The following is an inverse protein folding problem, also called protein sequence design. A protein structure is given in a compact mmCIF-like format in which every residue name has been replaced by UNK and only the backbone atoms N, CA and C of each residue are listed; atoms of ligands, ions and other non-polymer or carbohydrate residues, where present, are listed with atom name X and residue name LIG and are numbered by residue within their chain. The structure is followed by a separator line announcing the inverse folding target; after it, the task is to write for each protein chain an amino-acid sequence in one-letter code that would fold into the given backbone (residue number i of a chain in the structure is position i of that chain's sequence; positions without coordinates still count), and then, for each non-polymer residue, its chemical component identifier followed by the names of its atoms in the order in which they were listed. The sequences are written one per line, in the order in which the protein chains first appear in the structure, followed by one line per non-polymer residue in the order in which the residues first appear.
data_IF_255032511446
#
_entry.id   IF_255032511446
#
_cell.length_a   1.000
_cell.length_b   1.000
_cell.length_c   1.000
_cell.angle_alpha   90.00
_cell.angle_beta   90.00
_cell.angle_gamma   90.00
#
_symmetry.space_group_name_H-M   'P 1'
#
loop_
_entity.id
_entity.type
_entity.pdbx_description
1 polymer ?
#
# COMPACT_ATOMS: atom_id res chain seq x y z
N UNK A 1 10.81 1.19 35.15
CA UNK A 1 10.47 1.66 33.89
C UNK A 1 8.99 1.04 33.95
N UNK A 2 7.79 2.11 33.90
CA UNK A 2 6.70 0.97 33.45
C UNK A 2 6.02 0.24 32.14
N UNK A 3 6.50 -1.03 32.15
CA UNK A 3 5.73 -1.45 30.79
C UNK A 3 4.74 -0.81 30.01
N UNK A 4 4.85 -0.42 29.07
CA UNK A 4 4.05 0.04 28.15
C UNK A 4 3.48 -0.61 27.73
N UNK A 5 2.22 -1.09 28.03
CA UNK A 5 1.66 -2.37 27.46
C UNK A 5 0.56 -1.67 26.58
N UNK A 6 -0.36 -2.07 25.20
CA UNK A 6 -1.23 -1.59 24.41
C UNK A 6 -0.79 -0.67 23.24
N UNK A 7 -1.75 -0.15 22.80
CA UNK A 7 -2.28 0.48 21.54
C UNK A 7 -0.74 1.49 21.10
N UNK A 8 -0.50 2.04 22.35
CA UNK A 8 0.31 3.32 22.48
C UNK A 8 1.99 2.72 22.25
N UNK A 9 1.97 1.40 23.06
CA UNK A 9 3.64 1.57 22.84
C UNK A 9 3.55 0.41 21.56
N UNK A 10 2.25 0.39 20.49
CA UNK A 10 2.87 -0.73 19.45
C UNK A 10 2.76 0.54 18.54
N UNK A 11 2.43 1.89 18.61
CA UNK A 11 2.62 2.97 17.65
C UNK A 11 3.33 3.49 17.67
N UNK A 12 3.97 3.67 18.88
CA UNK A 12 5.55 4.47 19.39
C UNK A 12 6.60 3.13 18.61
N UNK A 13 6.58 1.83 18.95
CA UNK A 13 7.23 1.18 17.82
C UNK A 13 7.41 1.42 16.27
N UNK A 14 6.02 1.31 16.28
CA UNK A 14 5.98 1.45 14.18
C UNK A 14 6.51 2.58 14.00
N UNK A 15 5.71 3.76 14.86
CA UNK A 15 6.58 4.78 14.44
C UNK A 15 8.40 4.72 14.41
N UNK A 16 9.00 4.33 15.57
CA UNK A 16 10.47 4.11 15.46
C UNK A 16 11.09 3.33 14.27
N UNK A 17 9.93 2.12 14.17
CA UNK A 17 10.50 1.12 12.99
C UNK A 17 10.67 1.86 11.87
N UNK A 18 8.78 2.50 11.31
CA UNK A 18 9.27 3.55 10.09
C UNK A 18 9.95 4.53 9.94
N UNK A 19 10.30 5.48 10.91
CA UNK A 19 11.03 6.67 10.68
C UNK A 19 12.71 6.18 11.01
N UNK A 20 12.74 5.13 10.63
CA UNK A 20 14.17 4.88 10.08
C UNK A 20 14.88 5.33 8.81
N UNK A 21 16.03 6.05 8.97
CA UNK A 21 16.78 6.14 7.58
C UNK A 21 16.76 5.36 6.83
N UNK A 22 16.52 4.07 7.32
CA UNK A 22 17.28 2.20 6.71
C UNK A 22 15.90 1.81 6.55
N UNK A 23 14.64 1.88 7.00
CA UNK A 23 13.12 1.22 6.37
C UNK A 23 12.96 2.91 5.13
N UNK A 24 13.33 3.65 5.23
CA UNK A 24 13.00 4.77 4.78
C UNK A 24 13.68 4.56 2.88
N UNK A 25 15.08 4.42 3.03
CA UNK A 25 16.01 3.38 1.76
C UNK A 25 15.50 2.63 1.18
N UNK A 26 14.64 1.37 2.14
CA UNK A 26 13.85 0.59 1.19
C UNK A 26 12.94 0.99 0.87
N UNK A 27 12.33 1.87 1.58
CA UNK A 27 10.78 2.28 0.95
C UNK A 27 11.03 3.07 -0.90
N UNK A 28 12.09 3.64 -0.31
CA UNK A 28 12.34 4.45 -1.26
C UNK A 28 12.65 3.64 -2.46
N UNK A 29 13.53 2.62 -2.53
CA UNK A 29 13.56 1.44 -3.71
C UNK A 29 12.79 0.86 -4.10
N UNK A 30 11.55 0.61 -3.59
CA UNK A 30 10.84 -0.23 -4.03
C UNK A 30 9.63 0.74 -4.68
N UNK A 31 10.02 2.23 -3.91
CA UNK A 31 8.67 2.96 -5.07
C UNK A 31 9.54 3.49 -6.22
N UNK A 32 10.84 3.36 -6.34
CA UNK A 32 10.79 3.58 -7.85
C UNK A 32 10.40 3.50 -9.27
N UNK A 33 9.85 3.86 -10.20
CA UNK A 33 9.37 3.74 -11.47
C UNK A 33 10.13 3.03 -12.12
N UNK A 34 9.16 1.92 -12.54
CA UNK A 34 9.57 0.76 -13.94
C UNK A 34 8.74 1.26 -14.79
N UNK A 35 9.21 0.63 -15.76
CA UNK A 35 8.47 0.02 -17.31
C UNK A 35 8.60 -1.27 -17.42
N UNK A 36 7.23 -1.45 -17.46
CA UNK A 36 7.36 -3.10 -17.14
C UNK A 36 6.19 -3.28 -18.50
N UNK A 37 6.26 -4.69 -18.96
CA UNK A 37 4.98 -4.96 -20.34
C UNK A 37 4.51 -6.18 -19.57
N UNK A 38 2.89 -5.37 -19.69
CA UNK A 38 1.68 -6.09 -19.11
C UNK A 38 1.06 -6.82 -20.21
N UNK A 39 0.70 -8.47 -20.61
CA UNK A 39 -0.22 -8.73 -21.46
C UNK A 39 -1.23 -7.74 -22.43
N UNK A 40 -2.10 -7.50 -21.26
CA UNK A 40 -3.64 -7.05 -21.36
C UNK A 40 -3.55 -5.39 -22.03
N UNK A 41 -2.61 -5.01 -20.98
CA UNK A 41 -2.35 -2.95 -20.85
C UNK A 41 -1.34 -2.68 -21.61
N UNK A 42 -0.20 -3.67 -22.11
CA UNK A 42 0.82 -2.72 -22.88
C UNK A 42 2.24 -2.60 -21.89
N UNK A 43 2.82 -1.72 -22.29
CA UNK A 43 3.78 -1.16 -21.17
C UNK A 43 3.02 0.25 -20.64
N UNK A 44 3.43 -0.52 -19.46
CA UNK A 44 2.95 0.58 -17.64
C UNK A 44 4.44 0.97 -16.83
N UNK A 45 3.88 2.80 -17.01
CA UNK A 45 5.79 2.69 -16.02
C UNK A 45 4.54 3.21 -14.78
N UNK A 46 5.23 1.92 -13.47
CA UNK A 46 4.46 2.05 -12.09
C UNK A 46 5.55 2.43 -10.94
N UNK A 47 5.37 2.66 -9.84
CA UNK A 47 6.27 2.23 -8.97
C UNK A 47 6.39 0.61 -8.83
N UNK A 48 7.33 0.09 -8.31
CA UNK A 48 7.96 -1.41 -8.14
C UNK A 48 6.69 -2.44 -7.43
N UNK A 49 6.66 -1.60 -6.15
CA UNK A 49 5.27 -2.18 -5.31
C UNK A 49 4.22 -2.69 -6.42
N UNK A 50 3.78 -1.93 -7.20
CA UNK A 50 2.60 -1.69 -7.93
C UNK A 50 2.71 -2.67 -8.81
N UNK A 51 4.01 -3.51 -9.74
CA UNK A 51 4.13 -4.25 -10.32
C UNK A 51 4.18 -5.45 -8.93
N UNK A 52 4.90 -5.61 -8.05
CA UNK A 52 5.02 -6.79 -7.27
C UNK A 52 3.25 -7.33 -7.05
N UNK A 53 2.56 -5.94 -6.61
CA UNK A 53 0.81 -6.50 -6.08
C UNK A 53 0.60 -6.62 -7.32
N UNK A 54 0.73 -6.54 -8.54
CA UNK A 54 0.26 -7.06 -9.95
C UNK A 54 0.81 -8.46 -10.28
N UNK A 55 1.70 -8.99 -9.79
CA UNK A 55 2.20 -10.46 -10.07
C UNK A 55 1.63 -10.93 -8.73
N UNK A 56 1.65 -10.69 -7.57
CA UNK A 56 0.56 -11.03 -6.54
C UNK A 56 -0.75 -11.20 -6.87
N UNK A 57 -1.59 -10.41 -7.70
CA UNK A 57 -2.97 -10.73 -8.23
C UNK A 57 -2.89 -11.39 -8.89
N UNK A 58 -1.86 -12.16 -9.70
CA UNK A 58 -2.05 -13.22 -10.72
C UNK A 58 -1.93 -12.60 -12.43
N UNK A 59 -1.90 -11.22 -12.31
CA UNK A 59 -1.32 -10.41 -13.43
C UNK A 59 0.26 -10.75 -14.33
N UNK A 60 -0.19 -11.51 -15.70
CA UNK A 60 1.37 -11.70 -16.62
C UNK A 60 2.42 -10.33 -16.72
N UNK A 61 2.94 -10.19 -16.02
CA UNK A 61 4.13 -8.81 -16.23
C UNK A 61 5.50 -9.49 -16.61
N UNK A 62 5.55 -9.08 -17.81
CA UNK A 62 7.18 -8.89 -17.77
C UNK A 62 8.05 -7.60 -17.26
N UNK A 63 8.90 -8.08 -16.24
CA UNK A 63 9.61 -6.84 -15.39
C UNK A 63 10.99 -7.02 -15.12
N UNK A 64 12.28 -6.82 -15.09
CA UNK A 64 13.55 -6.60 -14.94
C UNK A 64 13.81 -7.40 -13.69
N UNK A 65 14.45 -8.23 -13.54
CA UNK A 65 14.29 -9.25 -12.43
C UNK A 65 14.82 -8.93 -10.53
N UNK A 66 14.86 -7.32 -10.44
CA UNK A 66 14.97 -6.89 -9.38
C UNK A 66 13.75 -6.39 -8.98
N UNK A 67 12.43 -6.17 -9.76
CA UNK A 67 10.99 -5.88 -9.29
C UNK A 67 10.51 -7.32 -9.33
N UNK A 68 11.11 -8.22 -10.19
CA UNK A 68 10.15 -9.89 -10.18
C UNK A 68 10.89 -10.46 -8.69
N UNK A 69 11.78 -10.39 -8.16
CA UNK A 69 12.29 -10.82 -6.44
C UNK A 69 11.62 -9.89 -5.80
N UNK A 70 11.36 -8.73 -5.84
CA UNK A 70 10.86 -7.67 -5.16
C UNK A 70 9.45 -8.49 -4.98
N UNK A 71 8.41 -8.86 -6.11
CA UNK A 71 7.35 -10.01 -6.40
C UNK A 71 6.72 -10.84 -5.54
N UNK A 72 8.56 -11.75 -5.49
CA UNK A 72 8.51 -12.63 -4.65
C UNK A 72 8.69 -12.51 -2.86
N UNK A 73 9.58 -11.98 -2.61
CA UNK A 73 9.44 -10.68 -1.28
C UNK A 73 8.12 -10.84 -1.02
N UNK A 74 7.68 -10.02 -1.54
CA UNK A 74 6.02 -9.21 -1.20
C UNK A 74 5.36 -10.42 -0.75
N UNK A 75 5.34 -11.77 -1.80
CA UNK A 75 4.36 -12.62 -1.88
C UNK A 75 4.34 -13.87 -0.62
N UNK A 76 5.93 -13.57 0.22
CA UNK A 76 6.69 -14.41 1.14
C UNK A 76 5.50 -13.64 2.66
N UNK A 77 6.08 -12.45 2.28
CA UNK A 77 5.55 -11.27 3.59
C UNK A 77 4.05 -11.11 3.54
N UNK A 78 3.21 -11.36 2.32
CA UNK A 78 1.77 -11.42 2.71
C UNK A 78 1.48 -12.87 3.28
N UNK A 79 1.69 -14.03 2.46
CA UNK A 79 1.74 -15.24 3.04
C UNK A 79 2.07 -15.43 4.69
N UNK A 80 2.97 -14.70 5.47
CA UNK A 80 4.01 -14.83 6.74
C UNK A 80 2.34 -13.83 7.22
N UNK A 81 2.50 -12.98 7.15
CA UNK A 81 1.11 -11.71 8.08
C UNK A 81 0.17 -12.22 7.71
N UNK A 82 -0.52 -12.72 6.65
CA UNK A 82 -1.60 -13.42 6.68
C UNK A 82 -2.00 -14.76 7.47
N UNK A 83 -0.99 -15.25 7.73
CA UNK A 83 -1.23 -16.59 8.63
C UNK A 83 -1.19 -16.11 10.02
N UNK A 84 -0.42 -15.18 10.50
CA UNK A 84 0.03 -14.60 11.44
C UNK A 84 -1.58 -14.24 12.19
N UNK A 85 -2.20 -13.45 11.20
CA UNK A 85 -3.47 -12.83 11.78
C UNK A 85 -4.82 -13.68 11.40
N UNK A 86 -4.74 -15.05 10.76
CA UNK A 86 -4.95 -16.06 10.78
C UNK A 86 -6.43 -15.75 9.74
N UNK A 87 -5.73 -15.04 8.93
CA UNK A 87 -6.31 -14.97 7.60
C UNK A 87 -6.31 -15.97 6.17
N UNK A 88 -6.63 -15.92 5.28
CA UNK A 88 -6.42 -16.44 3.85
C UNK A 88 -5.47 -15.78 2.92
N UNK A 89 -4.76 -16.30 2.15
CA UNK A 89 -3.51 -15.59 1.21
C UNK A 89 -4.64 -15.59 0.16
N UNK A 90 -5.44 -15.95 -0.56
CA UNK A 90 -6.64 -15.93 -1.33
C UNK A 90 -7.43 -14.46 -1.43
N UNK A 91 -7.99 -14.19 0.04
CA UNK A 91 -8.64 -12.99 -0.04
C UNK A 91 -7.45 -11.79 -0.13
N UNK A 92 -6.27 -11.83 0.05
CA UNK A 92 -5.01 -10.74 -0.12
C UNK A 92 -5.28 -10.44 -1.70
N UNK A 93 -5.44 -11.78 -2.18
CA UNK A 93 -5.28 -11.90 -3.70
C UNK A 93 -6.47 -11.17 -4.64
N UNK A 94 -7.43 -11.70 -4.02
CA UNK A 94 -8.80 -10.80 -4.39
C UNK A 94 -8.88 -9.40 -4.27
N UNK A 95 -8.14 -9.07 -2.98
CA UNK A 95 -8.59 -7.44 -3.02
C UNK A 95 -7.61 -6.66 -4.11
N UNK A 96 -6.23 -7.16 -3.96
CA UNK A 96 -5.39 -6.69 -4.66
C UNK A 96 -5.86 -6.35 -6.05
N UNK A 97 -6.41 -7.72 -6.86
CA UNK A 97 -6.73 -7.11 -7.77
C UNK A 97 -7.48 -5.95 -8.45
N UNK A 98 -7.65 -5.19 -7.78
CA UNK A 98 -8.45 -4.04 -7.71
C UNK A 98 -7.04 -3.12 -8.17
N UNK A 99 -7.54 -2.30 -9.30
CA UNK A 99 -5.92 -1.31 -9.51
C UNK A 99 -6.13 -0.30 -8.52
N UNK A 100 -7.17 0.31 -7.95
CA UNK A 100 -7.58 0.93 -7.03
C UNK A 100 -6.76 0.76 -5.94
N UNK A 101 -6.64 -0.17 -5.25
CA UNK A 101 -6.18 -0.68 -3.91
C UNK A 101 -4.59 -1.05 -4.25
N UNK A 102 -4.39 -1.37 -5.53
CA UNK A 102 -2.56 -1.41 -5.63
C UNK A 102 -2.19 -0.11 -5.64
N UNK A 103 -3.00 1.15 -6.72
CA UNK A 103 -2.59 2.23 -6.72
C UNK A 103 -3.02 3.14 -4.81
N UNK A 104 -3.77 2.72 -4.08
CA UNK A 104 -3.73 3.06 -2.73
C UNK A 104 -2.32 2.64 -1.91
N UNK A 105 -2.23 1.68 -1.85
CA UNK A 105 -0.76 1.04 -1.31
C UNK A 105 0.48 1.65 -1.75
N UNK A 106 0.68 1.50 -3.46
CA UNK A 106 1.90 2.00 -4.04
C UNK A 106 2.15 3.96 -3.32
N UNK A 107 1.13 4.70 -3.19
CA UNK A 107 0.82 5.93 -2.65
C UNK A 107 1.37 5.96 -1.25
N UNK A 108 0.29 5.04 -0.24
CA UNK A 108 0.76 5.57 1.23
C UNK A 108 2.30 4.19 1.07
N UNK A 109 2.75 3.92 0.68
CA UNK A 109 4.35 3.38 0.99
C UNK A 109 5.59 4.63 -0.05
N UNK A 110 4.92 5.33 -1.11
CA UNK A 110 6.09 6.19 -1.54
C UNK A 110 5.81 7.51 -0.35
N UNK A 111 4.47 7.67 0.18
CA UNK A 111 4.62 9.07 1.00
C UNK A 111 4.78 8.79 2.34
N UNK A 112 5.25 7.65 2.69
CA UNK A 112 6.29 6.68 3.85
C UNK A 112 7.52 6.98 3.77
N UNK A 113 7.78 6.33 2.17
CA UNK A 113 9.36 7.10 1.53
C UNK A 113 10.08 8.94 1.64
N UNK A 114 9.12 9.40 1.28
CA UNK A 114 9.03 10.71 0.74
C UNK A 114 9.32 11.35 1.96
N UNK A 115 7.90 11.16 3.38
CA UNK A 115 7.65 12.19 4.14
C UNK A 115 7.75 11.61 5.56
N UNK A 116 7.89 10.34 5.20
CA UNK A 116 8.28 8.96 6.68
C UNK A 116 6.83 9.00 7.44
N UNK A 117 6.48 8.63 8.95
CA UNK A 117 5.12 9.10 9.63
C UNK A 117 4.97 10.10 10.20
N UNK A 118 3.72 10.82 9.72
CA UNK A 118 3.43 12.28 9.99
C UNK A 118 2.34 11.96 10.53
N UNK A 119 2.03 12.99 10.85
CA UNK A 119 0.59 13.13 11.87
C UNK A 119 -0.05 14.90 11.41
N UNK A 120 -0.77 15.04 10.50
CA UNK A 120 -1.26 14.05 10.03
C UNK A 120 -0.73 12.98 8.96
N UNK A 121 -1.05 12.54 8.35
CA UNK A 121 -0.28 11.38 7.27
C UNK A 121 -0.35 12.36 5.62
N UNK A 122 0.97 12.91 5.59
CA UNK A 122 1.49 13.78 4.28
C UNK A 122 1.42 12.43 3.14
N UNK A 123 0.98 12.85 1.91
CA UNK A 123 0.62 12.11 0.51
C UNK A 123 0.99 12.87 -0.19
N UNK A 124 1.35 12.54 -1.21
CA UNK A 124 2.32 12.89 -2.47
C UNK A 124 0.84 12.63 -3.54
N UNK A 125 0.14 12.12 -3.30
CA UNK A 125 -1.67 12.18 -4.36
C UNK A 125 -2.48 11.77 -3.20
N UNK A 126 -3.51 12.19 -3.54
CA UNK A 126 -4.47 11.90 -2.95
C UNK A 126 -5.18 9.81 -3.45
N UNK A 127 -5.25 9.49 -2.46
CA UNK A 127 -6.08 7.84 -2.58
C UNK A 127 -7.30 7.40 -2.61
N UNK A 128 -8.10 8.24 -2.15
CA UNK A 128 -9.78 7.80 -2.25
C UNK A 128 -10.00 9.51 -2.98
N UNK A 129 -11.19 9.49 -3.88
CA UNK A 129 -11.94 10.46 -4.39
C UNK A 129 -13.69 10.44 -4.32
N UNK A 130 -13.73 10.86 -3.35
CA UNK A 130 -15.32 11.02 -2.77
C UNK A 130 -16.05 11.89 -3.65
N UNK A 131 -17.13 11.18 -4.97
CA UNK A 131 -17.81 12.18 -5.47
C UNK A 131 -19.14 11.95 -4.60
N UNK A 132 -19.63 13.45 -4.80
CA UNK A 132 -20.86 13.58 -4.36
C UNK A 132 -21.59 13.98 -5.64
N UNK A 133 -22.53 13.03 -5.71
CA UNK A 133 -23.39 12.92 -7.24
C UNK A 133 -24.66 13.43 -6.69
N UNK A 134 -25.04 13.80 -5.73
CA UNK A 134 -26.01 14.14 -5.27
C UNK A 134 -26.47 14.67 -3.80
N UNK A 135 -27.33 15.98 -3.73
CA UNK A 135 -27.06 16.74 -2.11
C UNK A 135 -28.92 16.32 -1.99
N UNK A 136 -29.45 15.56 -2.32
CA UNK A 136 -30.88 15.69 -2.54
C UNK A 136 -30.97 14.23 -1.61
N UNK A 137 -31.44 14.61 -0.16
CA UNK A 137 -31.60 14.50 1.44
C UNK A 137 -33.20 14.35 1.35
N UNK A 138 -34.00 13.35 1.61
CA UNK A 138 -35.26 13.24 2.42
C UNK A 138 -35.39 13.41 3.82
N UNK A 139 -34.06 13.12 4.92
CA UNK A 139 -34.37 13.26 6.08
C UNK A 139 -33.84 15.15 6.29
N UNK A 140 -34.67 15.36 7.67
CA UNK A 140 -33.99 16.71 8.47
C UNK A 140 -33.39 16.94 9.29
N UNK A 141 -31.40 16.02 9.25
CA UNK A 141 -31.10 16.35 10.01
C UNK A 141 -30.78 17.65 10.84
N UNK A 142 -30.41 17.88 11.74
CA UNK A 142 -29.92 18.99 12.94
C UNK A 142 -28.59 19.48 12.36
N UNK A 143 -27.79 18.65 12.24
CA UNK A 143 -26.62 18.97 11.60
C UNK A 143 -26.17 18.67 10.19
N UNK A 144 -27.66 18.20 9.40
CA UNK A 144 -27.11 17.95 7.98
C UNK A 144 -26.23 19.36 6.96
N UNK A 145 -25.26 19.16 6.47
CA UNK A 145 -24.26 19.80 5.62
C UNK A 145 -24.59 19.12 4.52
#
# INVERSE_FOLDING_TARGET
MAKREGVSAFLTTTRLVMGNPVTRFILSGASREYKCIYKDKGEVNAPAIYHALSMLAGEDVTCPASVRFLGILIKAITAIGVSALGGEVEDVKRAVKDPALRRGISLVLRGLAEYGVTVPQRMPAPFLIVWNFTNMCNLRCKHCY
#
